data_IF_022365651647
#
_entry.id   IF_022365651647
#
_cell.length_a   1.000
_cell.length_b   1.000
_cell.length_c   1.000
_cell.angle_alpha   90.00
_cell.angle_beta   90.00
_cell.angle_gamma   90.00
#
_symmetry.space_group_name_H-M   'P 1'
#
loop_
_entity.id
_entity.type
_entity.pdbx_description
1 polymer ?
#
# COMPACT_ATOMS: atom_id res chain seq x y z
N UNK A 1 -10.56 -83.30 13.29
CA UNK A 1 -9.64 -84.18 12.54
C UNK A 1 -10.05 -83.60 10.85
N UNK A 2 -9.46 -82.43 10.11
CA UNK A 2 -7.97 -81.64 10.41
C UNK A 2 -8.43 -80.07 10.21
N UNK A 3 -8.06 -78.87 11.13
CA UNK A 3 -7.83 -77.71 10.43
C UNK A 3 -6.88 -77.19 9.24
N UNK A 4 -7.23 -76.94 8.46
CA UNK A 4 -6.79 -76.36 7.39
C UNK A 4 -6.76 -74.66 7.34
N UNK A 5 -5.22 -74.35 7.86
CA UNK A 5 -5.38 -72.94 8.37
C UNK A 5 -4.81 -72.13 7.05
N UNK A 6 -5.49 -71.22 6.14
CA UNK A 6 -4.81 -70.41 5.21
C UNK A 6 -4.35 -69.05 5.76
N UNK A 7 -3.18 -68.85 6.01
CA UNK A 7 -2.53 -67.51 6.03
C UNK A 7 -3.21 -66.94 4.70
N UNK A 8 -3.35 -65.52 4.74
CA UNK A 8 -3.62 -64.61 4.09
C UNK A 8 -2.80 -63.45 4.90
N UNK A 9 -1.14 -63.50 3.99
CA UNK A 9 -0.38 -62.58 4.09
C UNK A 9 -1.04 -60.76 3.37
N UNK A 10 -1.49 -59.93 4.48
CA UNK A 10 -1.57 -58.57 4.40
C UNK A 10 -0.49 -57.91 4.12
N UNK A 11 -0.20 -57.81 2.70
CA UNK A 11 1.06 -56.65 2.49
C UNK A 11 0.08 -55.08 2.68
N UNK A 12 1.11 -54.64 4.23
CA UNK A 12 0.93 -53.09 4.80
C UNK A 12 1.92 -52.47 3.29
N UNK A 13 1.45 -51.99 2.53
CA UNK A 13 1.84 -51.25 1.63
C UNK A 13 1.86 -49.57 2.34
N UNK A 14 3.19 -49.82 3.49
CA UNK A 14 3.25 -48.39 3.71
C UNK A 14 3.40 -47.15 2.67
N UNK A 15 2.75 -46.44 2.24
CA UNK A 15 3.11 -45.70 1.27
C UNK A 15 3.50 -44.64 2.03
N UNK A 16 4.60 -44.04 1.57
CA UNK A 16 5.65 -42.91 2.10
C UNK A 16 4.68 -41.65 1.84
N UNK A 17 4.35 -40.62 2.57
CA UNK A 17 3.85 -39.43 2.61
C UNK A 17 4.60 -38.88 1.17
N UNK A 18 3.58 -38.41 0.50
CA UNK A 18 3.68 -37.59 -1.01
C UNK A 18 4.44 -36.03 -0.55
N UNK A 19 5.62 -35.98 -0.26
CA UNK A 19 5.73 -34.62 -0.27
C UNK A 19 4.75 -33.68 -1.48
N UNK A 20 4.01 -32.82 -0.75
CA UNK A 20 2.81 -31.61 -1.06
C UNK A 20 3.62 -30.95 -1.52
N UNK A 21 3.88 -30.64 -3.36
CA UNK A 21 4.51 -30.52 -4.21
C UNK A 21 4.30 -28.87 -4.06
N UNK A 22 5.12 -27.89 -4.61
CA UNK A 22 4.56 -26.17 -4.24
C UNK A 22 3.79 -26.62 -5.81
N UNK A 23 2.68 -26.29 -5.79
CA UNK A 23 1.65 -25.70 -7.52
C UNK A 23 2.31 -24.92 -7.91
N UNK A 24 2.82 -24.70 -9.17
CA UNK A 24 2.75 -24.05 -10.15
C UNK A 24 1.61 -23.72 -11.10
N UNK A 25 1.49 -22.53 -11.31
CA UNK A 25 0.22 -22.32 -12.78
C UNK A 25 0.62 -21.05 -12.99
N UNK A 26 -0.35 -20.31 -13.88
CA UNK A 26 0.27 -19.33 -14.73
C UNK A 26 -1.54 -18.55 -14.99
N UNK A 27 -1.40 -17.44 -14.96
CA UNK A 27 -2.23 -16.85 -15.57
C UNK A 27 -2.40 -15.45 -16.24
N UNK A 28 -2.98 -14.91 -17.17
CA UNK A 28 -2.58 -13.48 -17.92
C UNK A 28 -3.41 -12.71 -17.55
N UNK A 29 -2.72 -11.02 -17.01
CA UNK A 29 -3.35 -10.22 -16.93
C UNK A 29 -2.52 -8.93 -17.24
N UNK A 30 -3.57 -7.83 -17.72
CA UNK A 30 -3.40 -6.68 -17.90
C UNK A 30 -2.02 -6.67 -18.91
N UNK A 31 -1.28 -5.35 -18.57
CA UNK A 31 -0.17 -5.12 -18.95
C UNK A 31 0.97 -6.01 -19.06
N UNK A 32 0.78 -6.90 -18.01
CA UNK A 32 1.88 -8.01 -17.49
C UNK A 32 2.04 -8.86 -18.15
N UNK A 33 1.31 -9.33 -19.30
CA UNK A 33 0.56 -11.21 -19.96
C UNK A 33 0.91 -11.81 -19.21
N UNK A 34 1.58 -12.95 -19.43
CA UNK A 34 1.93 -14.39 -18.37
C UNK A 34 2.39 -13.64 -17.44
N UNK A 35 1.76 -14.48 -16.27
CA UNK A 35 2.39 -13.90 -14.87
C UNK A 35 2.59 -15.44 -14.17
N UNK A 36 3.31 -16.35 -14.12
CA UNK A 36 3.66 -17.39 -13.21
C UNK A 36 3.45 -16.90 -11.61
N UNK A 37 2.96 -18.32 -11.39
CA UNK A 37 2.30 -17.88 -10.00
C UNK A 37 2.68 -19.27 -9.18
N UNK A 38 3.66 -19.44 -8.01
CA UNK A 38 4.11 -20.36 -7.30
C UNK A 38 3.71 -20.13 -6.23
N UNK A 39 2.76 -21.42 -5.61
CA UNK A 39 2.23 -21.99 -4.59
C UNK A 39 2.87 -22.23 -3.55
N UNK A 40 3.24 -21.81 -1.83
CA UNK A 40 3.47 -22.47 -1.27
C UNK A 40 2.62 -23.21 -0.38
N UNK A 41 3.24 -24.63 -0.07
CA UNK A 41 2.35 -26.09 0.80
C UNK A 41 1.31 -25.67 1.19
N UNK A 42 1.73 -24.36 2.47
CA UNK A 42 0.59 -23.67 3.46
C UNK A 42 0.19 -22.67 3.19
N UNK A 43 -1.03 -21.99 3.25
CA UNK A 43 -1.29 -20.83 3.43
C UNK A 43 -0.76 -19.79 3.78
N UNK A 44 -0.46 -18.81 2.37
CA UNK A 44 0.76 -17.72 2.26
C UNK A 44 0.58 -17.17 3.25
N UNK A 45 2.02 -16.69 3.50
CA UNK A 45 2.17 -15.75 4.97
C UNK A 45 2.80 -13.84 4.26
N UNK A 46 2.90 -14.38 2.32
CA UNK A 46 3.43 -12.80 1.94
C UNK A 46 2.91 -12.91 0.36
N UNK A 47 2.97 -12.04 0.00
CA UNK A 47 3.08 -12.17 -1.58
C UNK A 47 3.97 -11.11 -1.93
N UNK A 48 4.60 -12.18 -2.77
CA UNK A 48 5.81 -11.42 -3.79
C UNK A 48 5.70 -11.17 -5.32
N UNK A 49 5.87 -9.62 -5.79
CA UNK A 49 6.27 -9.87 -7.18
C UNK A 49 7.50 -9.97 -7.66
N UNK A 50 7.73 -10.71 -8.13
CA UNK A 50 9.01 -10.79 -8.93
C UNK A 50 9.38 -10.23 -10.37
N UNK A 51 10.11 -9.51 -10.68
CA UNK A 51 10.30 -9.12 -11.99
C UNK A 51 11.76 -9.45 -12.35
N UNK A 52 11.79 -10.34 -13.71
CA UNK A 52 13.38 -10.93 -14.16
C UNK A 52 14.19 -9.58 -14.66
N UNK A 53 15.18 -10.29 -15.16
CA UNK A 53 15.86 -8.93 -16.32
C UNK A 53 15.57 -9.20 -17.87
N UNK A 54 16.29 -8.53 -18.35
CA UNK A 54 15.99 -8.95 -19.83
C UNK A 54 16.10 -10.33 -20.10
N UNK A 55 16.35 -11.67 -19.71
CA UNK A 55 16.48 -12.78 -20.08
C UNK A 55 15.25 -13.36 -19.94
N UNK A 56 14.15 -12.55 -19.33
CA UNK A 56 13.07 -12.91 -18.67
C UNK A 56 12.84 -13.92 -17.83
N UNK A 57 11.49 -14.63 -17.92
CA UNK A 57 11.21 -15.50 -16.68
C UNK A 57 11.49 -16.77 -16.94
N UNK A 58 13.03 -17.00 -16.53
CA UNK A 58 13.22 -18.24 -16.71
C UNK A 58 14.79 -18.91 -15.71
N UNK A 59 15.55 -19.50 -16.25
CA UNK A 59 16.70 -20.21 -15.35
C UNK A 59 16.82 -19.39 -13.52
N UNK A 60 18.06 -19.05 -13.25
CA UNK A 60 17.94 -19.01 -12.07
C UNK A 60 16.83 -17.87 -11.16
N UNK A 61 16.22 -16.93 -12.03
CA UNK A 61 14.95 -16.47 -10.91
C UNK A 61 13.99 -17.04 -10.95
N UNK A 62 13.76 -18.83 -11.45
CA UNK A 62 12.99 -19.21 -10.85
C UNK A 62 13.16 -20.40 -9.49
N UNK A 63 14.57 -20.61 -9.48
CA UNK A 63 15.32 -21.27 -8.58
C UNK A 63 15.23 -20.17 -7.01
N UNK A 64 15.11 -19.30 -7.27
CA UNK A 64 14.95 -17.74 -5.89
C UNK A 64 13.65 -17.78 -6.03
N UNK A 65 12.70 -17.98 -7.34
CA UNK A 65 10.84 -17.95 -6.40
C UNK A 65 10.63 -19.15 -5.92
N UNK A 66 11.20 -20.29 -6.18
CA UNK A 66 11.15 -21.37 -5.47
C UNK A 66 11.49 -21.03 -3.71
N UNK A 67 12.40 -20.16 -3.83
CA UNK A 67 13.18 -20.50 -2.49
C UNK A 67 12.09 -19.19 -1.61
N UNK A 68 11.52 -18.13 -1.86
CA UNK A 68 10.81 -17.37 -1.48
C UNK A 68 9.57 -18.28 -1.24
N UNK A 69 8.87 -18.73 -2.03
CA UNK A 69 7.76 -19.98 -1.80
C UNK A 69 8.39 -21.12 -1.01
N UNK A 70 9.01 -21.24 -0.86
CA UNK A 70 9.67 -22.65 0.57
C UNK A 70 9.48 -21.81 1.68
N UNK A 71 9.60 -20.30 1.57
CA UNK A 71 9.56 -19.55 3.02
C UNK A 71 8.03 -18.92 3.34
N UNK A 72 6.94 -19.22 2.34
CA UNK A 72 5.45 -19.17 2.49
C UNK A 72 4.53 -18.08 1.76
N UNK A 73 5.97 -17.50 0.53
CA UNK A 73 5.64 -16.78 -0.14
C UNK A 73 4.51 -17.20 -1.34
N UNK A 74 3.49 -16.56 -1.68
CA UNK A 74 2.53 -16.78 -2.93
C UNK A 74 3.54 -16.04 -3.86
N UNK A 75 4.61 -16.27 -4.77
CA UNK A 75 5.26 -15.23 -5.85
C UNK A 75 4.88 -15.78 -6.99
N UNK A 76 4.74 -14.29 -7.60
CA UNK A 76 4.09 -13.82 -8.70
C UNK A 76 5.60 -13.74 -9.82
N UNK A 77 5.62 -14.48 -10.52
CA UNK A 77 6.92 -14.63 -11.60
C UNK A 77 6.56 -13.41 -13.15
N UNK A 78 7.31 -12.03 -12.71
CA UNK A 78 6.77 -11.62 -13.86
C UNK A 78 8.28 -11.32 -14.94
N UNK A 79 7.94 -11.11 -16.40
CA UNK A 79 8.55 -11.16 -17.52
C UNK A 79 8.77 -10.02 -17.86
N UNK A 80 10.03 -8.93 -17.44
CA UNK A 80 10.18 -7.66 -17.48
C UNK A 80 10.08 -7.46 -19.13
N UNK A 81 10.56 -8.37 -20.12
CA UNK A 81 10.46 -8.04 -21.62
C UNK A 81 8.77 -7.59 -22.27
N UNK A 82 7.81 -8.89 -21.21
CA UNK A 82 6.35 -8.56 -21.84
C UNK A 82 5.54 -7.23 -21.92
N UNK A 83 6.50 -6.36 -19.97
CA UNK A 83 5.92 -5.33 -19.21
C UNK A 83 6.33 -4.48 -20.01
N UNK A 84 7.54 -4.04 -20.02
CA UNK A 84 8.44 -3.16 -20.67
C UNK A 84 7.73 -3.17 -22.44
N UNK A 85 7.80 -4.27 -22.93
CA UNK A 85 6.84 -3.85 -24.59
C UNK A 85 5.69 -3.33 -24.37
N UNK A 86 4.76 -3.82 -22.80
CA UNK A 86 3.02 -3.24 -22.84
C UNK A 86 3.44 -1.68 -22.62
N UNK A 87 4.45 -1.51 -21.40
CA UNK A 87 4.47 0.44 -21.30
C UNK A 87 4.93 0.72 -22.51
N UNK A 88 5.59 0.50 -23.36
CA UNK A 88 6.22 0.98 -24.85
C UNK A 88 4.90 1.72 -25.53
N UNK A 89 3.91 0.67 -25.32
CA UNK A 89 2.81 1.55 -26.34
C UNK A 89 1.79 2.25 -25.26
N UNK A 90 1.80 3.08 -24.89
CA UNK A 90 1.34 3.46 -23.54
C UNK A 90 1.22 4.96 -24.34
N UNK A 91 0.43 6.26 -24.25
CA UNK A 91 0.54 7.30 -25.11
C UNK A 91 0.60 8.52 -23.77
N UNK A 92 0.91 8.03 -22.67
CA UNK A 92 1.25 9.12 -21.44
C UNK A 92 2.50 9.85 -21.31
N UNK A 93 2.35 10.50 -20.80
CA UNK A 93 3.63 11.25 -21.02
C UNK A 93 4.73 10.86 -19.66
N UNK A 94 4.29 9.40 -19.46
CA UNK A 94 5.06 9.08 -18.08
C UNK A 94 4.77 7.48 -17.70
N UNK A 95 5.29 6.73 -16.86
CA UNK A 95 5.05 5.37 -16.96
C UNK A 95 4.76 5.15 -15.19
N UNK A 96 3.64 5.10 -14.57
CA UNK A 96 3.26 5.09 -13.43
C UNK A 96 2.94 3.00 -12.81
N UNK A 97 4.36 2.40 -13.08
CA UNK A 97 4.25 1.09 -12.87
C UNK A 97 3.39 0.65 -11.39
N UNK A 98 3.84 1.98 -10.31
CA UNK A 98 3.79 1.35 -8.83
C UNK A 98 2.26 0.96 -8.70
N UNK A 99 0.98 1.88 -9.56
CA UNK A 99 0.09 1.14 -9.58
C UNK A 99 -0.57 -0.35 -10.18
N UNK A 100 0.31 -0.24 -11.37
CA UNK A 100 -0.11 -1.70 -12.03
C UNK A 100 0.32 -3.03 -11.09
N UNK A 101 1.28 -2.80 -10.21
CA UNK A 101 2.14 -3.53 -9.36
C UNK A 101 0.89 -3.82 -8.27
N UNK A 102 0.91 -2.94 -7.68
CA UNK A 102 -0.27 -3.04 -7.07
C UNK A 102 -1.89 -3.61 -7.20
N UNK A 103 -2.57 -2.94 -8.35
CA UNK A 103 -3.63 -3.24 -8.66
C UNK A 103 -3.05 -5.03 -8.78
N UNK A 104 -2.25 -5.52 -9.16
CA UNK A 104 -1.84 -6.84 -9.54
C UNK A 104 -1.66 -7.90 -8.46
N UNK A 105 -1.44 -7.48 -7.76
CA UNK A 105 -1.66 -7.67 -5.62
C UNK A 105 -2.51 -7.61 -5.46
N UNK A 106 -3.61 -6.32 -5.74
CA UNK A 106 -5.28 -6.55 -4.96
C UNK A 106 -5.94 -7.95 -5.62
N UNK A 107 -5.58 -7.30 -6.66
CA UNK A 107 -6.03 -8.77 -8.01
C UNK A 107 -6.11 -10.54 -7.46
N UNK A 108 -4.65 -10.46 -7.11
CA UNK A 108 -4.38 -11.61 -6.95
C UNK A 108 -4.52 -12.38 -5.53
N UNK A 109 -4.62 -11.24 -4.89
CA UNK A 109 -5.20 -11.88 -3.14
C UNK A 109 -6.42 -11.90 -3.01
N UNK A 110 -6.98 -11.25 -3.46
CA UNK A 110 -8.87 -11.26 -3.52
C UNK A 110 -9.24 -12.62 -4.40
N UNK A 111 -8.30 -13.36 -5.42
CA UNK A 111 -8.82 -14.16 -6.16
C UNK A 111 -8.59 -14.94 -5.05
N UNK A 112 -7.17 -14.85 -4.67
CA UNK A 112 -7.05 -16.67 -3.87
C UNK A 112 -7.16 -15.99 -1.95
N UNK A 113 -8.27 -15.44 -2.12
CA UNK A 113 -9.76 -15.00 -0.62
C UNK A 113 -8.27 -14.78 0.26
N UNK A 114 -7.13 -13.91 0.22
CA UNK A 114 -6.06 -13.48 1.65
C UNK A 114 -7.53 -13.04 2.82
N UNK A 115 -7.35 -13.37 3.81
CA UNK A 115 -8.32 -12.76 5.16
C UNK A 115 -7.96 -11.35 5.09
N UNK A 116 -6.67 -11.20 4.81
CA UNK A 116 -6.54 -9.33 5.18
C UNK A 116 -5.25 -9.04 3.93
N UNK A 117 -5.67 -7.92 3.50
CA UNK A 117 -4.46 -7.36 2.35
C UNK A 117 -2.97 -7.13 2.94
N UNK A 118 -2.56 -8.09 2.05
CA UNK A 118 -0.83 -7.68 2.63
C UNK A 118 0.09 -7.44 1.65
N UNK A 119 0.80 -6.08 2.13
CA UNK A 119 1.39 -5.53 1.08
C UNK A 119 2.48 -6.33 0.42
N UNK A 120 2.75 -6.38 -0.58
CA UNK A 120 3.35 -7.40 -1.63
C UNK A 120 5.20 -6.93 -1.25
N UNK A 121 5.66 -7.73 -0.96
CA UNK A 121 7.18 -7.66 -1.41
C UNK A 121 7.49 -7.77 -2.72
N UNK A 122 8.39 -6.48 -3.40
CA UNK A 122 9.04 -6.50 -4.50
C UNK A 122 10.49 -7.19 -4.58
N UNK A 123 10.63 -8.07 -5.83
CA UNK A 123 11.80 -8.68 -6.00
C UNK A 123 12.05 -8.60 -7.61
N UNK A 124 13.56 -8.24 -7.50
CA UNK A 124 13.95 -7.55 -9.08
C UNK A 124 15.13 -8.31 -9.05
N UNK A 125 16.09 -8.46 -10.92
CA UNK A 125 16.63 -9.21 -11.09
C UNK A 125 17.51 -8.14 -11.93
N UNK A 126 18.40 -7.76 -12.05
CA UNK A 126 19.14 -6.83 -13.18
C UNK A 126 17.99 -5.48 -13.78
N UNK A 127 17.64 -5.54 -15.05
CA UNK A 127 16.83 -4.58 -15.37
C UNK A 127 15.42 -4.52 -14.15
N UNK A 128 14.74 -5.83 -14.05
CA UNK A 128 13.89 -5.77 -12.70
C UNK A 128 14.26 -5.17 -11.98
N UNK A 129 15.33 -5.35 -11.34
CA UNK A 129 15.91 -4.91 -9.65
C UNK A 129 16.01 -3.03 -10.20
N UNK A 130 15.86 -2.22 -11.57
CA UNK A 130 16.08 -1.28 -11.52
C UNK A 130 14.99 -0.56 -11.72
N UNK A 131 13.74 -1.79 -12.36
CA UNK A 131 12.25 -1.56 -11.97
C UNK A 131 11.50 -1.08 -10.94
N UNK A 132 12.14 -2.10 -9.96
CA UNK A 132 11.31 -1.77 -8.89
C UNK A 132 11.72 -0.80 -7.83
N UNK A 133 13.15 -0.81 -7.95
CA UNK A 133 13.77 0.91 -7.26
C UNK A 133 12.78 1.81 -7.27
N UNK A 134 12.07 2.07 -8.77
CA UNK A 134 11.74 3.03 -9.77
C UNK A 134 10.22 3.01 -9.20
N UNK A 135 10.09 1.83 -9.02
CA UNK A 135 8.42 1.51 -8.48
C UNK A 135 8.18 2.44 -7.10
N UNK A 136 9.24 1.12 -6.27
CA UNK A 136 9.39 1.95 -4.54
C UNK A 136 9.52 3.45 -4.41
N UNK A 137 10.04 3.88 -5.39
CA UNK A 137 9.94 5.53 -5.13
C UNK A 137 9.15 5.92 -5.47
N UNK A 138 8.53 5.73 -7.02
CA UNK A 138 7.04 6.46 -7.29
C UNK A 138 6.24 6.04 -6.17
N UNK A 139 5.77 4.88 -5.23
CA UNK A 139 4.81 4.72 -4.68
C UNK A 139 4.54 5.51 -3.73
N UNK A 140 2.85 5.80 -3.05
CA UNK A 140 2.91 6.47 -1.87
C UNK A 140 3.87 5.29 -0.64
N UNK A 141 3.87 5.63 0.90
CA UNK A 141 3.88 5.52 2.07
C UNK A 141 3.28 4.23 2.14
N UNK A 142 3.07 2.74 2.15
CA UNK A 142 2.70 1.57 2.98
C UNK A 142 1.90 0.92 1.80
N UNK A 143 2.67 1.31 0.54
CA UNK A 143 1.98 0.64 -0.74
C UNK A 143 2.38 -0.93 -1.02
N UNK A 144 3.62 -0.74 -0.84
CA UNK A 144 4.98 -2.06 -0.95
C UNK A 144 5.13 -2.43 0.44
N UNK A 145 5.50 -3.72 0.83
CA UNK A 145 6.42 -4.13 1.92
C UNK A 145 7.67 -3.71 2.27
N UNK A 146 8.47 -3.52 1.08
CA UNK A 146 9.81 -3.25 0.73
C UNK A 146 10.20 -3.90 -0.37
N UNK A 147 11.56 -4.32 -1.36
CA UNK A 147 12.03 -4.26 -2.55
C UNK A 147 13.50 -5.06 -1.77
N UNK A 148 13.41 -6.04 -2.63
CA UNK A 148 14.90 -6.89 -2.46
C UNK A 148 15.16 -6.77 -4.29
N UNK A 149 16.72 -6.29 -4.68
CA UNK A 149 17.87 -6.12 -5.90
C UNK A 149 18.73 -7.07 -5.81
N UNK A 150 18.68 -7.79 -6.98
CA UNK A 150 20.10 -8.59 -7.18
C UNK A 150 20.70 -7.86 -8.81
N UNK A 151 21.99 -7.60 -8.32
CA UNK A 151 22.15 -6.92 -9.69
C UNK A 151 22.06 -5.95 -10.06
N UNK A 152 21.59 -5.09 -9.36
CA UNK A 152 21.04 -3.39 -9.58
C UNK A 152 22.29 -2.41 -10.03
N UNK A 153 21.59 -1.77 -11.11
CA UNK A 153 22.08 -0.55 -11.80
C UNK A 153 21.46 0.54 -11.96
N UNK A 154 21.38 2.02 -11.22
CA UNK A 154 19.94 2.85 -11.33
C UNK A 154 20.03 3.29 -13.27
N UNK A 155 20.57 2.27 -14.07
CA UNK A 155 20.04 2.85 -15.78
C UNK A 155 18.96 2.09 -15.85
N UNK A 156 17.82 2.59 -16.45
CA UNK A 156 16.74 1.87 -17.00
C UNK A 156 15.91 2.04 -18.66
N UNK A 157 16.24 1.02 -19.16
CA UNK A 157 15.57 1.27 -20.65
C UNK A 157 14.29 1.36 -20.69
N UNK A 158 13.93 2.77 -21.17
CA UNK A 158 12.62 2.93 -21.40
C UNK A 158 12.44 4.23 -22.72
N UNK A 159 11.22 3.68 -22.91
CA UNK A 159 10.76 5.28 -23.84
C UNK A 159 10.19 6.57 -23.17
N UNK A 160 9.84 6.62 -21.95
CA UNK A 160 9.68 7.49 -21.62
C UNK A 160 9.96 7.47 -20.33
N UNK A 161 10.10 8.42 -19.47
CA UNK A 161 10.41 8.50 -18.10
C UNK A 161 8.98 8.17 -17.34
N UNK A 162 9.45 7.44 -15.77
CA UNK A 162 8.56 7.25 -15.04
C UNK A 162 8.08 8.46 -14.25
N UNK A 163 6.89 8.55 -13.88
CA UNK A 163 6.15 9.57 -13.57
C UNK A 163 6.68 9.60 -12.23
N UNK A 164 7.17 11.18 -11.60
CA UNK A 164 7.56 11.46 -10.21
C UNK A 164 6.78 10.76 -9.02
N UNK A 165 5.60 10.34 -9.06
CA UNK A 165 5.32 10.26 -8.29
C UNK A 165 5.14 10.61 -6.60
N UNK A 166 6.00 9.76 -5.57
CA UNK A 166 6.13 10.34 -4.38
C UNK A 166 7.39 10.81 -4.29
N UNK A 167 8.15 11.05 -5.50
CA UNK A 167 9.83 11.70 -5.61
C UNK A 167 10.68 11.08 -5.84
N UNK A 168 10.57 10.57 -7.14
CA UNK A 168 11.32 10.16 -8.16
C UNK A 168 11.51 11.24 -8.66
N UNK A 169 12.94 10.98 -9.28
CA UNK A 169 13.33 12.58 -10.24
C UNK A 169 14.75 11.20 -11.19
N UNK A 170 14.82 11.84 -12.21
CA UNK A 170 15.39 11.10 -13.20
C UNK A 170 16.39 12.33 -14.27
N UNK A 171 17.10 11.60 -15.05
CA UNK A 171 17.48 11.95 -16.37
C UNK A 171 17.41 11.59 -17.30
N UNK A 172 17.89 11.97 -18.49
CA UNK A 172 18.12 10.98 -19.80
C UNK A 172 19.37 11.05 -19.73
N UNK A 173 19.61 9.28 -20.04
CA UNK A 173 20.81 8.84 -20.60
C UNK A 173 20.65 8.88 -22.44
N UNK A 174 19.72 8.62 -22.72
CA UNK A 174 19.80 8.20 -24.23
C UNK A 174 18.20 8.96 -24.51
N UNK A 175 18.15 9.86 -25.41
CA UNK A 175 16.44 10.32 -25.82
C UNK A 175 15.83 9.40 -26.24
N UNK A 176 14.74 8.87 -25.70
CA UNK A 176 13.84 7.90 -26.16
C UNK A 176 14.24 6.47 -25.72
N UNK A 177 15.22 6.43 -25.15
CA UNK A 177 15.36 4.63 -25.04
C UNK A 177 16.18 4.56 -23.46
N UNK A 178 16.73 5.31 -22.89
CA UNK A 178 16.90 5.10 -21.70
C UNK A 178 17.09 6.23 -20.82
N UNK A 179 17.48 5.93 -18.87
CA UNK A 179 17.30 7.02 -18.14
C UNK A 179 18.08 6.54 -17.19
N UNK A 180 18.21 7.64 -16.42
CA UNK A 180 19.02 7.48 -14.62
C UNK A 180 18.12 7.55 -14.06
N UNK A 181 17.75 6.56 -13.05
CA UNK A 181 17.25 7.06 -12.09
C UNK A 181 17.78 7.52 -10.59
N UNK A 182 17.23 8.72 -9.98
CA UNK A 182 18.15 9.43 -9.64
C UNK A 182 17.79 8.77 -7.90
N UNK A 183 19.22 9.21 -7.17
CA UNK A 183 18.95 8.51 -5.39
C UNK A 183 17.70 9.24 -5.13
N UNK A 184 16.84 8.89 -3.97
CA UNK A 184 15.89 9.76 -3.35
C UNK A 184 15.70 9.41 -1.85
N UNK A 185 15.56 10.16 -1.03
CA UNK A 185 16.02 10.36 0.97
C UNK A 185 14.37 9.80 1.15
N UNK A 186 13.33 9.80 0.30
CA UNK A 186 11.94 9.36 0.27
C UNK A 186 11.36 8.03 0.46
N UNK A 187 12.53 7.37 0.64
CA UNK A 187 11.30 5.92 0.93
C UNK A 187 11.24 5.89 1.41
N UNK A 188 9.99 5.10 1.57
CA UNK A 188 8.96 4.76 2.70
C UNK A 188 8.96 3.61 3.16
N UNK A 189 9.94 2.43 2.16
CA UNK A 189 10.15 0.97 2.84
C UNK A 189 11.37 0.18 2.27
N UNK A 190 11.99 -0.74 2.89
CA UNK A 190 13.21 -0.95 2.99
C UNK A 190 13.94 -1.42 1.40
N UNK A 191 14.73 -1.04 1.07
CA UNK A 191 15.17 -1.27 -0.06
C UNK A 191 16.61 -1.81 0.45
N UNK A 192 16.69 -3.43 -0.11
CA UNK A 192 17.95 -4.06 0.33
C UNK A 192 18.59 -4.72 -1.60
N UNK A 193 19.65 -4.54 -1.55
CA UNK A 193 20.30 -4.48 -2.48
C UNK A 193 21.52 -5.74 -2.43
N UNK A 194 21.47 -6.84 -3.19
CA UNK A 194 22.22 -7.97 -3.18
C UNK A 194 23.44 -7.58 -4.39
N UNK A 195 24.65 -6.90 -4.38
CA UNK A 195 25.55 -7.16 -5.46
C UNK A 195 26.67 -7.39 -5.24
N UNK A 196 27.19 -8.47 -6.12
CA UNK A 196 28.51 -9.24 -6.40
C UNK A 196 29.84 -8.29 -6.27
N UNK A 197 31.20 -8.56 -6.32
CA UNK A 197 31.75 -7.95 -6.29
C UNK A 197 32.64 -8.41 -7.93
N UNK A 198 32.18 -9.42 -8.32
CA UNK A 198 32.10 -9.84 -9.86
C UNK A 198 31.59 -9.67 -10.34
N UNK A 199 30.24 -8.67 -10.61
CA UNK A 199 29.27 -7.89 -11.54
C UNK A 199 30.29 -6.98 -12.30
N UNK A 200 30.45 -7.30 -13.42
CA UNK A 200 30.94 -6.53 -14.36
C UNK A 200 29.81 -5.89 -15.27
N UNK A 201 28.30 -5.80 -15.24
CA UNK A 201 27.32 -5.33 -15.54
C UNK A 201 27.05 -4.14 -14.79
N UNK A 202 26.87 -4.55 -13.31
CA UNK A 202 26.70 -3.40 -11.98
C UNK A 202 27.34 -3.58 -11.40
N UNK A 203 28.37 -2.52 -11.33
CA UNK A 203 30.02 -2.61 -10.81
C UNK A 203 29.10 -2.47 -9.38
N UNK A 204 30.01 -3.27 -8.50
CA UNK A 204 29.51 -3.31 -7.08
C UNK A 204 29.82 -1.94 -6.24
N UNK A 205 30.92 -1.19 -6.85
CA UNK A 205 31.57 0.49 -6.14
C UNK A 205 30.61 1.38 -6.78
N UNK A 206 30.28 1.24 -7.70
CA UNK A 206 28.98 2.18 -8.08
C UNK A 206 27.83 2.22 -7.51
N UNK A 207 27.23 0.73 -7.03
CA UNK A 207 26.18 0.29 -6.63
C UNK A 207 26.16 1.25 -5.08
N UNK A 208 27.60 0.64 -4.41
CA UNK A 208 27.80 1.10 -3.18
C UNK A 208 27.42 2.89 -2.88
N UNK A 209 28.39 3.55 -4.03
CA UNK A 209 28.36 4.94 -4.11
C UNK A 209 27.05 5.90 -3.95
N UNK A 210 25.95 5.10 -5.17
CA UNK A 210 24.42 5.44 -5.30
C UNK A 210 23.94 5.55 -4.16
N UNK A 211 23.84 3.75 -3.13
CA UNK A 211 23.37 3.67 -2.06
C UNK A 211 23.49 4.32 -0.50
N UNK A 212 24.47 5.02 -0.52
CA UNK A 212 25.34 5.54 0.24
C UNK A 212 24.67 6.68 0.99
N UNK A 213 24.54 6.09 2.41
CA UNK A 213 23.66 7.28 3.92
C UNK A 213 21.99 7.51 2.98
N UNK A 214 21.49 6.49 2.02
CA UNK A 214 20.23 6.80 1.90
C UNK A 214 19.07 5.82 2.56
N UNK A 215 18.70 6.67 3.56
CA UNK A 215 17.89 6.66 4.12
C UNK A 215 16.70 5.42 3.63
N UNK A 216 16.37 4.10 4.34
CA UNK A 216 15.66 3.18 4.58
C UNK A 216 16.68 1.98 3.16
N UNK A 217 17.94 2.20 2.74
CA UNK A 217 18.39 1.68 1.57
C UNK A 217 19.48 0.93 2.31
N UNK A 218 20.21 -0.57 1.94
CA UNK A 218 21.36 -1.67 2.58
C UNK A 218 21.55 -2.02 1.22
N UNK A 219 23.09 -1.93 1.62
CA UNK A 219 23.67 -3.06 0.42
C UNK A 219 24.53 -4.27 1.59
N UNK A 220 23.99 -5.25 0.59
CA UNK A 220 24.65 -6.45 0.84
C UNK A 220 25.85 -7.42 -0.27
N UNK A 221 26.85 -7.33 0.44
CA UNK A 221 27.93 -7.44 -0.67
C UNK A 221 28.04 -8.92 -0.67
N UNK A 222 28.54 -9.30 -1.95
CA UNK A 222 28.38 -11.06 -2.63
C UNK A 222 29.92 -10.92 -2.95
N UNK A 223 31.04 -11.60 -2.30
CA UNK A 223 32.41 -11.39 -2.69
C UNK A 223 32.49 -12.53 -3.69
N UNK A 224 32.11 -13.31 -3.75
CA UNK A 224 32.36 -14.31 -5.55
C UNK A 224 31.38 -14.45 -6.26
N UNK A 225 30.09 -13.71 -6.42
CA UNK A 225 29.43 -13.46 -7.04
C UNK A 225 29.15 -12.08 -8.42
N UNK A 226 29.14 -12.71 -9.60
CA UNK A 226 29.10 -11.76 -10.99
C UNK A 226 27.58 -11.50 -11.28
N UNK A 227 27.25 -11.22 -12.37
CA UNK A 227 25.94 -10.51 -12.68
C UNK A 227 24.92 -11.71 -12.69
N UNK A 228 24.90 -13.01 -13.04
CA UNK A 228 24.33 -14.05 -13.74
C UNK A 228 23.42 -14.88 -12.55
N UNK A 229 24.39 -14.47 -10.65
CA UNK A 229 23.74 -15.15 -9.86
C UNK A 229 24.44 -16.96 -9.85
N UNK A 230 24.96 -17.51 -10.99
CA UNK A 230 25.11 -18.53 -11.04
C UNK A 230 25.36 -19.87 -9.87
N UNK A 231 26.46 -19.70 -8.79
CA UNK A 231 26.46 -20.23 -7.85
C UNK A 231 25.34 -20.24 -6.60
N UNK A 232 24.64 -20.50 -6.47
CA UNK A 232 23.01 -20.55 -5.34
C UNK A 232 24.29 -20.28 -4.24
N UNK A 233 24.25 -21.31 -3.87
CA UNK A 233 25.77 -21.12 -2.25
C UNK A 233 26.06 -20.02 -1.63
N UNK A 234 26.33 -19.44 -2.83
CA UNK A 234 27.49 -18.15 -2.54
C UNK A 234 25.99 -16.59 -2.75
N UNK A 235 25.34 -17.00 -2.33
CA UNK A 235 24.20 -15.84 -1.97
C UNK A 235 23.05 -15.82 -1.58
N UNK A 236 22.57 -17.33 -2.27
CA UNK A 236 20.95 -17.57 -1.14
C UNK A 236 21.04 -17.68 0.00
N UNK A 237 21.76 -17.45 1.09
CA UNK A 237 21.79 -17.18 2.55
C UNK A 237 21.40 -15.76 2.77
N UNK A 238 21.93 -14.61 2.28
CA UNK A 238 21.96 -13.85 2.25
C UNK A 238 20.80 -13.35 1.24
N UNK A 239 20.27 -13.55 0.44
CA UNK A 239 18.84 -13.21 -0.13
C UNK A 239 18.18 -13.97 0.43
N UNK A 240 17.87 -15.10 1.43
CA UNK A 240 16.94 -15.37 2.72
C UNK A 240 16.81 -14.24 3.80
N UNK A 241 18.07 -13.74 4.20
CA UNK A 241 18.52 -12.92 5.69
C UNK A 241 17.78 -11.49 4.46
N UNK A 242 17.97 -11.49 3.26
CA UNK A 242 17.22 -10.16 3.28
C UNK A 242 15.98 -9.61 2.70
N UNK A 243 15.24 -10.88 2.23
CA UNK A 243 13.46 -11.41 2.27
C UNK A 243 13.47 -11.22 3.78
N UNK A 244 14.01 -11.70 4.83
CA UNK A 244 13.17 -12.12 6.38
C UNK A 244 13.21 -10.79 6.78
N UNK A 245 14.37 -9.82 6.57
CA UNK A 245 14.24 -8.33 7.25
C UNK A 245 13.20 -7.78 6.49
N UNK A 246 12.90 -7.94 5.05
CA UNK A 246 11.81 -7.04 4.22
C UNK A 246 10.73 -7.84 4.97
N UNK A 247 9.88 -8.98 5.12
CA UNK A 247 8.92 -9.10 5.69
C UNK A 247 9.02 -9.23 7.30
N UNK A 248 10.08 -9.02 8.21
CA UNK A 248 9.89 -8.38 9.78
C UNK A 248 9.96 -6.81 10.14
N UNK A 249 10.02 -6.18 8.64
CA UNK A 249 10.03 -4.83 9.03
C UNK A 249 8.56 -4.09 9.20
N UNK A 250 8.76 -3.26 10.38
CA UNK A 250 6.96 -2.16 10.34
C UNK A 250 6.72 -2.33 9.34
N UNK A 251 5.72 -2.00 9.25
CA UNK A 251 5.19 -1.00 7.93
C UNK A 251 4.91 0.27 8.62
N UNK A 252 5.03 1.22 7.35
CA UNK A 252 4.83 2.26 7.42
C UNK A 252 4.40 3.36 8.41
N UNK A 253 3.12 3.07 8.70
CA UNK A 253 2.39 3.32 10.05
C UNK A 253 3.00 3.09 11.51
N UNK A 254 3.36 1.28 11.28
CA UNK A 254 3.83 1.31 12.39
C UNK A 254 4.82 1.81 12.96
N UNK A 255 5.60 1.90 12.23
CA UNK A 255 7.00 2.94 12.19
C UNK A 255 6.36 4.27 12.75
N UNK A 256 6.05 5.20 12.26
CA UNK A 256 5.63 6.36 12.63
C UNK A 256 5.29 6.47 14.01
N UNK A 257 4.22 5.33 13.91
CA UNK A 257 3.20 5.17 15.40
C UNK A 257 4.40 5.31 16.76
N UNK A 258 5.37 4.53 16.27
CA UNK A 258 6.49 3.64 17.04
C UNK A 258 7.50 5.16 17.30
N UNK A 259 7.64 5.81 16.06
CA UNK A 259 8.60 7.23 16.45
C UNK A 259 8.14 8.66 16.85
N UNK A 260 6.53 8.10 16.69
CA UNK A 260 5.76 9.16 17.77
C UNK A 260 6.14 9.65 19.28
N UNK A 261 6.40 10.71 19.37
CA UNK A 261 7.03 10.99 20.95
C UNK A 261 5.74 11.52 21.50
N UNK A 262 4.76 11.99 21.10
CA UNK A 262 3.45 12.69 22.10
C UNK A 262 2.67 11.27 22.19
N UNK A 263 2.83 10.27 21.96
CA UNK A 263 1.79 9.32 21.74
C UNK A 263 2.54 7.95 23.15
N UNK A 264 3.78 8.17 23.28
CA UNK A 264 4.50 7.75 24.23
C UNK A 264 4.87 8.52 25.74
N UNK A 265 4.49 9.81 25.29
CA UNK A 265 4.65 11.02 26.35
C UNK A 265 3.29 11.12 26.99
N UNK A 266 2.18 10.93 26.61
CA UNK A 266 1.09 10.98 26.99
C UNK A 266 0.51 9.65 27.27
N UNK A 267 0.97 8.52 27.28
CA UNK A 267 0.56 7.06 27.81
C UNK A 267 -0.47 6.78 26.95
N UNK A 268 -0.63 6.88 25.50
CA UNK A 268 -2.11 6.50 25.19
C UNK A 268 -2.66 5.46 24.80
N UNK A 269 -3.24 4.92 24.97
CA UNK A 269 -3.42 3.17 24.68
C UNK A 269 -3.88 3.00 23.68
N UNK A 270 -3.25 1.80 22.88
CA UNK A 270 -4.38 2.25 21.43
C UNK A 270 -5.40 1.00 21.85
N UNK A 271 -6.49 1.39 21.22
CA UNK A 271 -7.97 0.72 21.21
C UNK A 271 -7.97 -0.29 20.28
N UNK A 272 -8.01 -1.68 20.59
CA UNK A 272 -8.44 -2.91 20.31
C UNK A 272 -7.42 -3.51 19.08
N UNK A 273 -6.90 -4.62 19.32
CA UNK A 273 -6.32 -4.88 17.47
C UNK A 273 -7.06 -5.24 16.59
N UNK A 274 -7.88 -5.80 16.81
CA UNK A 274 -9.02 -5.83 15.28
C UNK A 274 -9.29 -3.93 14.35
N UNK A 275 -8.88 -3.45 14.99
CA UNK A 275 -9.23 -1.94 13.76
C UNK A 275 -7.81 -1.71 13.85
N UNK A 276 -7.59 -1.40 12.30
CA UNK A 276 -6.32 -0.62 11.92
C UNK A 276 -6.24 0.68 12.31
N UNK A 277 -5.95 1.13 13.31
CA UNK A 277 -5.74 2.60 13.31
C UNK A 277 -4.53 3.18 13.79
N UNK A 278 -4.14 4.67 13.52
CA UNK A 278 -3.03 5.35 13.93
C UNK A 278 -3.60 6.59 15.03
N UNK A 279 -2.96 7.02 15.31
CA UNK A 279 -3.03 8.18 16.45
C UNK A 279 -2.17 8.64 16.43
N UNK A 280 -2.13 10.50 16.00
CA UNK A 280 -1.07 11.21 16.29
C UNK A 280 -1.96 12.34 16.93
N UNK A 281 -1.29 12.34 18.31
CA UNK A 281 -2.11 13.50 19.40
C UNK A 281 -1.20 14.58 19.26
N UNK A 282 -2.31 15.73 19.34
CA UNK A 282 -2.01 16.95 19.23
C UNK A 282 -0.44 17.19 20.55
N UNK A 283 0.64 18.12 20.34
CA UNK A 283 1.38 18.56 20.83
C UNK A 283 1.03 18.83 22.67
N UNK A 284 0.14 19.92 23.15
CA UNK A 284 -0.46 20.38 23.97
C UNK A 284 -1.98 20.11 23.87
N UNK A 285 -1.70 20.13 25.19
CA UNK A 285 -3.87 20.11 25.73
C UNK A 285 -4.40 21.31 25.39
N UNK A 286 -5.26 20.87 25.12
CA UNK A 286 -6.60 21.84 24.78
C UNK A 286 -8.30 21.73 24.61
N UNK A 287 -8.93 22.03 24.22
CA UNK A 287 -10.50 21.86 23.75
C UNK A 287 -10.84 21.89 22.53
N UNK A 288 -9.84 21.90 21.50
CA UNK A 288 -9.89 21.75 19.91
C UNK A 288 -10.39 19.78 20.23
N UNK A 289 -11.48 19.76 19.44
CA UNK A 289 -12.19 18.38 18.90
C UNK A 289 -10.79 17.68 18.19
N UNK A 290 -11.68 16.10 18.56
CA UNK A 290 -10.30 14.84 18.02
C UNK A 290 -11.18 14.68 16.48
N UNK A 291 -10.07 14.67 15.58
CA UNK A 291 -10.60 14.21 14.19
C UNK A 291 -10.41 12.96 14.24
N UNK A 292 -11.64 12.20 13.94
CA UNK A 292 -11.73 10.66 13.56
C UNK A 292 -11.31 10.79 12.30
N UNK A 293 -10.59 10.23 11.17
CA UNK A 293 -9.90 10.60 10.02
C UNK A 293 -10.20 9.10 9.59
N UNK A 294 -10.56 8.48 8.25
CA UNK A 294 -10.60 7.48 7.30
C UNK A 294 -9.86 8.04 6.12
N UNK A 295 -8.64 6.80 5.67
CA UNK A 295 -7.74 7.20 4.44
C UNK A 295 -8.69 6.55 3.19
N UNK A 296 -7.85 7.16 2.17
CA UNK A 296 -7.91 6.45 1.05
C UNK A 296 -8.18 4.76 0.48
N UNK A 297 -8.72 4.52 -0.42
CA UNK A 297 -8.10 2.89 -0.93
C UNK A 297 -6.68 2.40 -0.69
N UNK A 298 -5.98 3.18 -0.97
CA UNK A 298 -4.68 2.92 -1.24
C UNK A 298 -4.31 2.82 0.53
N UNK A 299 -5.05 2.89 1.68
CA UNK A 299 -4.36 2.67 3.26
C UNK A 299 -4.11 3.88 3.87
N UNK A 300 -3.55 3.83 5.02
CA UNK A 300 -2.81 4.96 5.51
C UNK A 300 -1.56 5.39 5.07
N UNK A 301 -1.56 6.19 4.33
CA UNK A 301 -0.02 6.98 3.34
C UNK A 301 0.30 8.11 3.99
N UNK A 302 1.51 8.16 3.33
CA UNK A 302 2.16 9.50 3.45
C UNK A 302 0.92 10.66 3.42
N UNK A 303 -0.14 11.11 2.97
CA UNK A 303 -0.54 11.65 2.52
C UNK A 303 -1.53 11.89 4.11
N UNK A 304 -1.66 11.34 4.20
CA UNK A 304 -2.79 10.79 5.57
C UNK A 304 -1.56 11.29 6.81
N UNK A 305 -1.14 10.48 6.90
CA UNK A 305 0.01 10.80 8.24
C UNK A 305 0.54 12.59 8.01
N UNK A 306 0.84 13.24 7.13
CA UNK A 306 1.76 14.55 6.87
C UNK A 306 0.25 15.50 7.20
N UNK A 307 -1.14 15.07 6.64
CA UNK A 307 -1.88 16.12 7.14
C UNK A 307 -2.23 15.57 8.58
N UNK A 308 -2.34 14.44 9.21
CA UNK A 308 -2.66 14.01 10.63
C UNK A 308 -1.91 14.79 11.64
N UNK A 309 -0.33 14.63 11.25
CA UNK A 309 0.74 15.77 12.11
C UNK A 309 0.80 17.30 11.81
N UNK A 310 0.33 17.27 10.77
CA UNK A 310 -0.24 19.14 10.52
C UNK A 310 -1.43 19.44 11.54
N UNK A 311 -2.20 18.90 11.16
CA UNK A 311 -3.83 18.75 12.16
C UNK A 311 -2.81 18.63 13.70
N UNK A 312 -2.13 18.22 14.23
CA UNK A 312 -1.57 18.10 15.34
C UNK A 312 -0.76 19.21 15.80
N UNK A 313 -0.17 19.39 15.07
CA UNK A 313 1.04 20.34 15.51
C UNK A 313 -0.44 21.91 15.57
N UNK A 314 -1.55 21.84 15.23
CA UNK A 314 -2.68 22.79 15.29
C UNK A 314 -3.52 22.71 16.42
N UNK A 315 -3.11 21.29 17.29
CA UNK A 315 -3.77 21.25 18.41
C UNK A 315 -5.08 20.51 18.36
N UNK A 316 -5.25 19.62 17.24
CA UNK A 316 -6.87 18.75 16.75
C UNK A 316 -5.72 17.05 16.71
N UNK A 317 -5.67 16.68 17.65
CA UNK A 317 -5.57 14.83 18.00
C UNK A 317 -6.36 14.59 16.67
N UNK A 318 -6.06 13.81 16.37
CA UNK A 318 -6.15 12.96 15.14
C UNK A 318 -6.28 11.09 15.13
N UNK A 319 -7.56 10.68 14.85
CA UNK A 319 -7.16 9.13 15.00
C UNK A 319 -7.82 8.38 13.67
N UNK A 320 -6.40 7.87 13.40
CA UNK A 320 -7.22 7.32 11.45
C UNK A 320 -7.16 5.93 11.22
N UNK A 321 -8.04 5.90 10.67
CA UNK A 321 -7.78 4.73 10.16
C UNK A 321 -7.94 4.33 8.97
N UNK A 322 -7.04 3.22 9.33
CA UNK A 322 -6.35 2.48 7.24
C UNK A 322 -7.95 1.50 6.87
N UNK A 323 -8.25 2.83 5.65
CA UNK A 323 -9.83 1.90 4.86
C UNK A 323 -9.46 0.89 4.09
N UNK A 324 -7.96 0.28 3.63
CA UNK A 324 -7.54 -0.53 2.80
C UNK A 324 -7.87 -2.01 3.56
N UNK A 325 -6.88 -1.54 5.08
CA UNK A 325 -7.16 -2.84 5.78
C UNK A 325 -8.63 -3.38 6.13
N UNK A 326 -8.91 -2.01 6.60
CA UNK A 326 -10.60 -2.27 7.17
C UNK A 326 -11.86 -3.06 6.52
N UNK A 327 -12.00 -1.86 5.17
CA UNK A 327 -12.79 -2.64 3.69
C UNK A 327 -12.22 -3.58 2.96
N UNK A 328 -10.99 -3.98 2.97
CA UNK A 328 -10.57 -5.00 2.37
C UNK A 328 -11.95 -6.12 2.79
N UNK A 329 -12.43 -6.68 3.06
CA UNK A 329 -13.64 -7.67 2.95
C UNK A 329 -14.78 -6.37 3.29
N UNK A 330 -15.83 -6.95 2.38
CA UNK A 330 -17.56 -6.06 2.49
C UNK A 330 -17.87 -5.61 3.77
N UNK A 331 -17.93 -4.42 4.42
CA UNK A 331 -18.61 -3.75 5.29
C UNK A 331 -20.20 -3.31 4.94
N UNK A 332 -20.90 -2.61 6.53
CA UNK A 332 -22.00 -2.00 5.56
C UNK A 332 -21.78 -0.88 6.78
N UNK A 333 -22.65 0.53 6.41
CA UNK A 333 -22.33 1.21 6.70
C UNK A 333 -22.97 1.25 8.81
N UNK A 334 -23.72 0.29 8.54
CA UNK A 334 -24.16 0.08 10.29
C UNK A 334 -23.18 -0.61 11.05
N UNK A 335 -22.39 -1.73 10.77
CA UNK A 335 -20.90 -2.14 11.29
C UNK A 335 -20.32 -0.76 11.43
N UNK A 336 -20.04 -0.60 10.07
CA UNK A 336 -18.73 0.38 10.51
C UNK A 336 -18.85 1.50 11.30
N UNK A 337 -20.34 1.70 11.38
CA UNK A 337 -20.47 2.98 12.71
C UNK A 337 -20.36 2.53 13.84
N UNK A 338 -20.83 1.31 14.07
CA UNK A 338 -20.86 0.23 15.46
C UNK A 338 -19.45 0.19 16.02
N UNK A 339 -18.34 -0.04 15.24
CA UNK A 339 -17.36 -0.33 15.23
C UNK A 339 -16.44 0.96 15.31
N UNK A 340 -16.47 2.29 14.62
CA UNK A 340 -15.78 3.46 14.77
C UNK A 340 -16.02 3.98 16.18
N UNK A 341 -17.53 3.76 16.39
CA UNK A 341 -18.23 4.55 17.49
C UNK A 341 -17.74 4.06 19.10
N UNK A 342 -17.25 3.08 19.00
CA UNK A 342 -16.49 2.50 19.94
C UNK A 342 -14.89 2.99 19.93
N UNK A 343 -14.52 3.39 19.38
CA UNK A 343 -13.01 4.05 19.08
C UNK A 343 -12.70 4.86 19.19
N UNK A 344 -13.89 5.94 18.56
CA UNK A 344 -14.31 7.61 18.81
C UNK A 344 -14.30 7.19 20.46
N UNK A 345 -15.48 7.05 21.22
CA UNK A 345 -15.69 6.86 22.59
C UNK A 345 -14.10 7.20 23.72
N UNK A 346 -13.85 5.84 22.92
CA UNK A 346 -12.34 5.79 23.65
C UNK A 346 -11.33 6.85 23.43
N UNK A 347 -11.18 6.92 22.65
CA UNK A 347 -10.24 8.07 22.38
C UNK A 347 -10.39 9.36 23.01
N UNK A 348 -11.80 9.90 23.05
CA UNK A 348 -12.66 11.09 23.48
C UNK A 348 -12.20 10.85 24.84
N UNK A 349 -12.72 9.99 25.90
CA UNK A 349 -12.28 9.49 26.93
C UNK A 349 -11.00 9.79 27.37
N UNK A 350 -9.93 9.03 26.37
CA UNK A 350 -8.43 8.85 26.65
C UNK A 350 -7.87 10.31 26.67
N UNK A 351 -8.30 11.28 25.35
CA UNK A 351 -7.32 12.50 25.29
C UNK A 351 -8.28 13.86 25.79
N UNK A 352 -9.24 12.89 26.65
CA UNK A 352 -10.14 14.12 27.21
C UNK A 352 -11.04 15.19 26.43
N UNK A 353 -11.16 15.25 25.17
CA UNK A 353 -11.99 15.38 24.74
C UNK A 353 -13.52 15.67 24.35
N UNK A 354 -14.03 16.45 24.26
CA UNK A 354 -15.47 16.64 24.29
C UNK A 354 -15.90 16.81 23.28
N UNK A 355 -15.66 17.36 22.26
CA UNK A 355 -15.88 17.34 20.55
C UNK A 355 -15.10 16.63 19.78
N UNK A 356 -16.12 15.87 18.89
CA UNK A 356 -14.87 15.26 17.55
C UNK A 356 -15.55 15.65 16.36
N UNK A 357 -14.91 15.23 15.19
CA UNK A 357 -15.18 15.51 13.70
C UNK A 357 -14.66 13.94 12.89
N UNK A 358 -16.01 14.10 11.88
CA UNK A 358 -15.46 12.96 11.16
C UNK A 358 -14.80 13.51 10.16
N UNK A 359 -13.87 12.70 9.45
CA UNK A 359 -12.97 13.05 8.16
C UNK A 359 -12.62 11.89 7.49
N UNK A 360 -12.39 12.54 5.99
CA UNK A 360 -12.31 11.03 5.01
C UNK A 360 -11.17 11.58 3.98
N UNK A 361 -10.37 10.86 3.62
CA UNK A 361 -10.25 11.31 2.50
C UNK A 361 -9.93 10.27 1.30
N UNK A 362 -10.96 11.36 0.25
CA UNK A 362 -10.87 10.16 -1.75
C UNK A 362 -12.27 8.84 -0.76
N UNK A 363 -11.85 7.46 -1.11
CA UNK A 363 -12.88 6.57 -0.22
C UNK A 363 -13.17 7.02 0.62
N UNK A 364 -12.02 7.06 2.13
CA UNK A 364 -12.70 7.41 3.17
C UNK A 364 -13.82 9.10 3.34
N UNK A 365 -13.14 9.55 2.37
CA UNK A 365 -14.55 10.96 2.26
C UNK A 365 -15.92 10.39 2.08
N UNK A 366 -15.78 9.49 1.01
CA UNK A 366 -17.46 9.08 0.34
C UNK A 366 -18.12 8.44 1.36
N UNK A 367 -17.24 7.86 2.69
CA UNK A 367 -17.62 6.66 3.72
C UNK A 367 -18.41 7.67 4.98
N UNK A 368 -17.39 8.32 5.62
CA UNK A 368 -17.77 9.16 6.45
C UNK A 368 -19.08 10.11 6.40
N UNK A 369 -19.71 10.37 5.80
CA UNK A 369 -21.57 11.26 5.82
C UNK A 369 -22.26 9.77 6.33
N UNK A 370 -22.28 8.59 5.86
CA UNK A 370 -22.74 7.75 6.05
C UNK A 370 -23.04 7.04 7.92
N UNK A 371 -21.58 7.71 8.44
CA UNK A 371 -21.14 7.41 9.79
C UNK A 371 -22.25 8.46 10.33
N UNK A 372 -21.82 9.55 10.13
CA UNK A 372 -22.32 10.83 10.74
C UNK A 372 -23.87 10.50 10.80
N UNK A 373 -24.86 10.42 9.51
CA UNK A 373 -26.40 10.28 10.03
C UNK A 373 -26.20 8.96 10.83
N UNK A 374 -25.60 7.92 11.24
CA UNK A 374 -25.55 6.73 11.93
C UNK A 374 -25.36 6.42 13.07
N UNK A 375 -24.72 7.99 13.53
CA UNK A 375 -24.41 7.92 15.08
C UNK A 375 -25.65 7.57 16.19
N UNK A 376 -24.88 7.07 17.66
CA UNK A 376 -26.23 6.50 18.07
C UNK A 376 -26.30 7.93 19.10
N UNK A 377 -27.37 7.89 19.90
CA UNK A 377 -27.50 9.61 20.50
C UNK A 377 -26.76 9.58 21.71
N UNK A 378 -25.61 8.64 22.21
CA UNK A 378 -24.90 8.99 22.88
C UNK A 378 -23.60 10.10 22.23
N UNK A 379 -23.18 9.87 20.70
CA UNK A 379 -22.18 10.12 19.82
C UNK A 379 -22.68 11.05 19.15
N UNK A 380 -24.12 11.37 19.01
CA UNK A 380 -24.59 12.72 18.31
C UNK A 380 -24.60 13.66 18.53
N UNK A 381 -24.86 14.58 19.53
CA UNK A 381 -24.35 15.44 20.23
C UNK A 381 -22.82 16.06 20.07
N UNK A 382 -21.95 15.15 20.24
CA UNK A 382 -20.67 15.68 20.30
C UNK A 382 -20.20 15.43 19.13
N UNK A 383 -20.32 15.35 17.95
CA UNK A 383 -19.79 15.63 16.66
C UNK A 383 -20.06 17.13 16.41
N UNK A 384 -19.01 17.89 15.91
CA UNK A 384 -19.01 19.26 15.49
C UNK A 384 -19.02 19.44 14.01
N UNK A 385 -18.27 18.65 13.46
CA UNK A 385 -18.46 19.02 11.86
C UNK A 385 -18.07 17.18 11.18
N UNK A 386 -18.55 17.49 10.05
CA UNK A 386 -18.25 16.36 8.63
C UNK A 386 -17.33 16.80 7.51
N UNK A 387 -16.12 16.41 7.50
CA UNK A 387 -15.06 17.10 6.49
C UNK A 387 -14.47 15.84 5.45
N UNK A 388 -15.42 16.43 3.99
CA UNK A 388 -15.19 14.98 3.30
C UNK A 388 -13.88 15.68 2.47
N UNK A 389 -12.38 14.90 1.90
CA UNK A 389 -11.78 15.72 1.18
C UNK A 389 -11.54 14.55 0.29
N UNK A 390 -11.85 15.45 -1.04
CA UNK A 390 -12.14 15.01 -2.48
C UNK A 390 -13.13 14.00 -2.75
N UNK A 391 -14.13 13.68 -1.73
CA UNK A 391 -15.09 12.34 -2.17
C UNK A 391 -15.73 12.25 -3.54
N UNK A 392 -15.79 11.31 -3.42
CA UNK A 392 -16.24 10.62 -4.85
C UNK A 392 -17.80 11.05 -4.49
N UNK A 393 -19.12 10.87 -5.49
CA UNK A 393 -20.55 10.72 -5.46
C UNK A 393 -21.14 9.75 -5.11
N UNK A 394 -20.46 8.48 -5.46
CA UNK A 394 -20.74 7.38 -4.45
C UNK A 394 -19.92 6.59 -3.46
N UNK A 395 -20.12 6.04 -2.26
CA UNK A 395 -19.46 5.17 -1.57
C UNK A 395 -19.78 3.56 -1.95
N UNK A 396 -18.47 3.27 -1.55
CA UNK A 396 -18.24 1.34 -1.18
C UNK A 396 -17.78 1.46 -0.03
N UNK A 397 -18.36 0.33 0.58
CA UNK A 397 -17.66 -0.36 2.12
C UNK A 397 -16.96 -1.70 1.61
N UNK A 398 -16.51 -1.88 0.29
CA UNK A 398 -15.91 -2.89 -0.02
C UNK A 398 -14.39 -1.70 -1.15
N UNK A 399 -13.60 -2.41 -0.80
CA UNK A 399 -12.28 -2.25 -2.22
C UNK A 399 -12.01 -3.48 -2.72
N UNK A 400 -12.30 -3.26 -3.82
CA UNK A 400 -12.59 -4.03 -5.07
C UNK A 400 -11.73 -3.25 -6.08
N UNK A 401 -10.91 -4.32 -6.77
CA UNK A 401 -10.26 -4.17 -7.91
C UNK A 401 -10.02 -3.73 -9.21
N UNK A 402 -11.17 -3.74 -9.70
CA UNK A 402 -12.17 -3.36 -10.88
C UNK A 402 -12.59 -1.99 -10.57
N UNK A 403 -12.78 -1.30 -10.16
CA UNK A 403 -13.18 0.30 -9.91
C UNK A 403 -12.13 0.93 -9.96
N UNK A 404 -10.39 0.63 -9.87
CA UNK A 404 -9.47 1.28 -10.07
C UNK A 404 -9.24 1.17 -11.09
N UNK A 405 -9.84 0.45 -12.10
CA UNK A 405 -9.33 0.94 -14.26
C UNK A 405 -10.66 0.66 -14.92
N UNK A 406 -11.00 2.23 -14.79
CA UNK A 406 -11.46 2.98 -16.11
C UNK A 406 -13.19 3.16 -15.47
N UNK A 407 -13.92 4.12 -15.38
CA UNK A 407 -15.57 4.30 -16.19
C UNK A 407 -16.69 3.35 -15.49
N UNK A 408 -17.20 2.70 -14.64
CA UNK A 408 -18.46 2.56 -14.16
C UNK A 408 -18.46 1.12 -14.32
N UNK A 409 -18.42 0.43 -13.46
CA UNK A 409 -19.93 -0.35 -13.00
C UNK A 409 -19.52 -1.69 -11.51
N UNK A 410 -20.37 -0.69 -10.62
CA UNK A 410 -20.27 -1.49 -9.21
C UNK A 410 -22.20 -1.21 -9.19
N UNK A 411 -22.81 -2.13 -8.96
CA UNK A 411 -24.22 -2.27 -8.59
C UNK A 411 -24.32 -0.81 -7.20
N UNK A 412 -24.62 0.41 -7.74
CA UNK A 412 -23.99 1.43 -6.66
C UNK A 412 -25.34 1.61 -5.89
N UNK A 413 -25.07 1.35 -4.57
CA UNK A 413 -26.50 1.42 -3.36
C UNK A 413 -26.26 2.58 -2.71
N UNK A 414 -25.28 3.01 -2.83
CA UNK A 414 -24.50 4.29 -1.25
C UNK A 414 -24.31 5.64 -2.06
N UNK A 415 -25.62 6.20 -2.31
CA UNK A 415 -25.54 7.88 -2.66
C UNK A 415 -24.76 8.41 -1.90
N UNK A 416 -23.75 9.19 -2.13
CA UNK A 416 -22.92 9.87 -0.73
C UNK A 416 -23.60 11.45 -0.72
N UNK A 417 -24.14 12.00 -1.49
CA UNK A 417 -24.47 13.63 -1.87
C UNK A 417 -25.84 13.14 -1.09
N UNK A 418 -27.10 12.26 -1.06
CA UNK A 418 -27.91 12.35 -0.74
C UNK A 418 -28.13 11.88 1.15
N UNK A 419 -26.91 11.12 1.21
CA UNK A 419 -26.65 10.88 2.81
C UNK A 419 -25.89 12.13 3.55
N UNK A 420 -25.41 13.33 2.39
CA UNK A 420 -24.87 14.03 3.39
C UNK A 420 -26.07 15.49 3.38
N UNK A 421 -26.93 15.28 2.78
CA UNK A 421 -28.00 16.05 3.17
C UNK A 421 -28.93 15.94 4.22
N UNK A 422 -28.84 14.36 4.79
CA UNK A 422 -29.49 14.26 6.12
C UNK A 422 -29.31 14.86 6.92
N UNK A 423 -27.70 15.05 7.29
CA UNK A 423 -27.19 15.68 8.51
C UNK A 423 -27.83 17.06 8.36
N UNK A 424 -27.59 17.70 9.60
CA UNK A 424 -28.21 18.82 10.01
C UNK A 424 -27.35 19.24 11.43
N UNK A 425 -27.66 20.54 11.38
CA UNK A 425 -26.99 21.34 12.42
C UNK A 425 -25.64 21.21 12.78
N UNK A 426 -25.09 20.83 12.11
CA UNK A 426 -23.37 20.87 11.91
C UNK A 426 -22.99 21.02 10.88
N UNK A 427 -21.64 21.87 10.39
CA UNK A 427 -20.62 21.38 9.25
C UNK A 427 -20.75 20.46 8.71
N UNK A 428 -20.98 20.70 7.13
CA UNK A 428 -20.55 18.98 6.11
C UNK A 428 -20.17 19.72 5.09
N UNK A 429 -18.86 19.78 4.64
CA UNK A 429 -18.14 20.59 4.07
C UNK A 429 -17.31 19.29 3.28
N UNK A 430 -17.61 19.75 1.57
CA UNK A 430 -16.68 18.93 0.98
C UNK A 430 -15.34 19.71 0.05
N UNK A 431 -14.02 19.32 0.19
CA UNK A 431 -12.96 20.14 -0.41
C UNK A 431 -12.23 19.23 -1.32
N UNK A 432 -12.15 20.33 -2.52
CA UNK A 432 -11.40 19.51 -3.85
C UNK A 432 -10.37 20.55 -3.90
N UNK A 433 -9.45 19.96 -4.24
CA UNK A 433 -8.51 20.45 -5.92
C UNK A 433 -8.80 20.87 -6.60
N UNK A 434 -7.85 22.71 -6.65
CA UNK A 434 -8.60 23.17 -8.72
C UNK A 434 -8.22 22.54 -9.39
N UNK A 435 -7.10 21.12 -9.39
CA UNK A 435 -6.27 20.88 -10.72
C UNK A 435 -7.44 19.11 -10.54
N UNK A 436 -8.15 19.16 -9.86
CA UNK A 436 -8.65 17.77 -10.28
C UNK A 436 -10.05 17.93 -11.42
N UNK A 437 -10.25 16.41 -12.42
CA UNK A 437 -10.23 16.55 -13.48
C UNK A 437 -11.85 16.15 -13.13
N UNK A 438 -12.81 16.03 -14.08
CA UNK A 438 -13.99 15.01 -13.86
C UNK A 438 -14.78 15.56 -13.81
N UNK A 439 -14.71 17.22 -13.36
CA UNK A 439 -16.15 17.97 -13.05
C UNK A 439 -16.51 17.43 -11.54
N UNK A 440 -16.06 17.19 -11.18
CA UNK A 440 -16.66 16.39 -9.84
C UNK A 440 -17.10 17.17 -9.02
N UNK A 441 -15.93 18.61 -8.74
CA UNK A 441 -16.46 19.40 -7.65
C UNK A 441 -18.04 20.28 -8.21
N UNK A 442 -18.41 20.51 -9.14
CA UNK A 442 -19.41 20.92 -9.70
C UNK A 442 -20.85 20.11 -9.73
N UNK A 443 -20.18 18.83 -9.41
CA UNK A 443 -21.47 17.97 -9.11
C UNK A 443 -21.75 18.04 -7.26
N UNK A 444 -20.92 18.57 -6.71
CA UNK A 444 -21.00 18.79 -5.63
C UNK A 444 -21.85 20.20 -5.18
N UNK A 445 -21.31 21.18 -5.87
CA UNK A 445 -22.20 22.52 -6.20
C UNK A 445 -23.30 22.34 -6.49
N UNK A 446 -23.60 21.70 -7.85
CA UNK A 446 -24.89 21.83 -8.30
C UNK A 446 -26.20 21.13 -6.93
N UNK A 447 -25.76 20.18 -6.57
CA UNK A 447 -26.55 19.46 -5.99
C UNK A 447 -26.64 20.43 -4.36
N UNK A 448 -26.01 21.48 -4.35
CA UNK A 448 -26.16 22.72 -2.78
C UNK A 448 -25.26 21.97 -2.01
N UNK A 449 -24.38 21.31 -2.19
CA UNK A 449 -23.55 21.07 -0.97
C UNK A 449 -22.94 22.18 -0.46
N UNK A 450 -22.02 22.23 0.69
CA UNK A 450 -21.33 23.13 0.69
C UNK A 450 -19.76 22.82 0.60
N UNK A 451 -19.25 23.55 -0.47
CA UNK A 451 -17.68 23.07 -1.40
C UNK A 451 -17.26 23.95 -1.27
N UNK A 452 -15.92 23.63 -0.91
CA UNK A 452 -14.45 24.49 -1.01
C UNK A 452 -13.53 24.64 -2.10
N UNK A 453 -13.17 24.89 -2.75
CA UNK A 453 -12.38 24.55 -3.85
C UNK A 453 -10.89 24.95 -3.28
N UNK A 454 -9.57 24.56 -2.87
CA UNK A 454 -8.16 25.02 -2.99
C UNK A 454 -7.29 24.57 -3.44
N UNK A 455 -6.06 25.35 -3.65
CA UNK A 455 -5.16 24.88 -4.63
C UNK A 455 -4.52 23.59 -4.67
N UNK A 456 -4.57 22.87 -5.73
CA UNK A 456 -4.01 21.85 -6.09
C UNK A 456 -4.80 20.63 -6.18
N UNK A 457 -3.78 19.48 -7.04
CA UNK A 457 -4.35 18.02 -7.15
C UNK A 457 -5.42 17.19 -6.23
N UNK A 458 -5.58 15.95 -6.33
CA UNK A 458 -6.50 15.15 -5.27
C UNK A 458 -5.40 14.85 -4.33
N UNK A 459 -4.14 15.11 -3.89
CA UNK A 459 -3.32 15.21 -3.13
C UNK A 459 -3.56 16.88 -2.97
N UNK A 460 -3.75 17.69 -3.07
CA UNK A 460 -3.95 18.93 -2.62
C UNK A 460 -2.46 20.16 -2.77
N UNK A 461 -1.76 19.40 -3.55
CA UNK A 461 -0.69 19.77 -4.35
C UNK A 461 0.73 19.28 -2.70
N UNK A 462 0.24 18.79 -2.09
CA UNK A 462 0.77 17.95 -0.68
C UNK A 462 0.94 19.33 0.59
N UNK A 463 0.14 20.32 -0.09
CA UNK A 463 0.42 21.73 0.89
C UNK A 463 -0.28 21.51 1.93
N UNK A 464 -0.10 20.45 3.28
CA UNK A 464 -0.72 19.86 4.42
C UNK A 464 -0.78 21.21 5.40
N UNK A 465 -0.14 22.12 5.45
CA UNK A 465 -0.40 23.56 6.65
C UNK A 465 -1.43 24.34 5.87
N UNK A 466 -1.82 24.59 4.36
CA UNK A 466 -2.97 25.18 3.81
C UNK A 466 -3.85 24.51 4.20
N UNK A 467 -3.99 22.63 3.72
CA UNK A 467 -5.47 22.43 4.02
C UNK A 467 -5.48 22.32 5.39
N UNK A 468 -4.90 21.87 6.54
CA UNK A 468 -4.79 22.00 8.02
C UNK A 468 -5.58 23.08 8.33
N UNK A 469 -5.05 24.31 7.84
CA UNK A 469 -5.59 25.43 8.78
C UNK A 469 -6.85 25.85 7.77
N UNK A 470 -6.95 25.26 6.75
CA UNK A 470 -8.35 25.48 6.08
C UNK A 470 -9.93 24.60 6.40
N UNK A 471 -9.39 23.26 7.07
CA UNK A 471 -10.28 22.35 8.57
C UNK A 471 -10.25 22.90 9.00
N UNK A 472 -9.20 23.57 9.53
CA UNK A 472 -9.49 24.57 11.52
C UNK A 472 -10.96 25.34 11.52
N UNK A 473 -10.57 25.87 10.48
CA UNK A 473 -11.32 27.25 10.28
C UNK A 473 -12.88 27.13 10.21
N UNK A 474 -13.20 25.70 9.40
CA UNK A 474 -13.89 24.97 8.97
C UNK A 474 -14.80 24.54 10.21
N UNK A 475 -14.06 23.94 11.54
CA UNK A 475 -14.57 23.39 12.90
C UNK A 475 -15.24 24.56 13.29
N UNK A 476 -15.98 24.37 14.15
CA UNK A 476 -16.89 24.81 15.14
C UNK A 476 -15.99 25.06 16.17
N UNK A 477 -15.86 26.32 16.94
CA UNK A 477 -14.94 26.60 18.27
C UNK A 477 -16.07 26.78 19.40
#
# INVERSE_FOLDING_TARGET
>A
MKRIIFLIAMLFCFGKPSFAANLEESLRYGSFGKITIYHPVKKPTAVVLFVSGDGGWKDGVVDMARSLTDQGALVLGIDARNYKKALSKRKTDCYYPAADFEQLSLMIQKKYKFGTYTKPVLVGYSYGATLIYGILAQAPANTFKGALALGFCPDIDAKKPLCKGNGLTQHVLKPGISFWLERTEHLTAPFIVLNGFKDEACPFAATASFLKDMPMAELIDLPKVGHGFAVTAEWLPQFTTAYQKIINAPSFADRKQGENKELKTQAIKLYGDDLPLTIIPATKKNNLPLIFMISGDGGWTSFDQSLAESLAERGLSVVGLDAQKYFWDARTPEKTTADLSKAILHYRTQLNKDKFVLAGYSFGASVVPFIADRLAPELKPHLSAVLSLSPDVTADFEIHVMDMLSFGSSTETYNMQAEMKKIKNIPVISFFGNEEGGGIAEKFIKAGLKTEIIPGDHHFGDNFQGLSLDILKSIPQ
#
